data_IF_626917476638
#
_entry.id   IF_626917476638
#
_cell.length_a   1.000
_cell.length_b   1.000
_cell.length_c   1.000
_cell.angle_alpha   90.00
_cell.angle_beta   90.00
_cell.angle_gamma   90.00
#
_symmetry.space_group_name_H-M   'P 1'
#
loop_
_entity.id
_entity.type
_entity.pdbx_description
1 polymer ?
#
# COMPACT_ATOMS: atom_id res chain seq x y z
N UNK A 1 9.89 16.88 9.12
CA UNK A 1 8.49 16.96 8.73
C UNK A 1 7.27 17.76 9.63
N UNK A 2 7.82 18.46 11.00
CA UNK A 2 6.89 19.70 12.44
C UNK A 2 6.31 20.88 11.26
N UNK A 3 7.21 21.06 10.15
CA UNK A 3 6.70 22.75 9.26
C UNK A 3 5.95 22.78 8.41
N UNK A 4 5.17 20.96 8.21
CA UNK A 4 4.48 20.95 6.76
C UNK A 4 3.73 19.62 6.94
N UNK A 5 2.48 19.65 8.07
CA UNK A 5 1.77 19.29 8.58
C UNK A 5 0.25 18.07 7.60
N UNK A 6 0.50 19.42 6.59
CA UNK A 6 -0.61 19.07 5.40
C UNK A 6 0.29 18.68 4.05
N UNK A 7 1.50 18.18 4.20
CA UNK A 7 2.04 17.66 3.11
C UNK A 7 2.13 15.90 3.10
N UNK A 8 1.51 15.04 2.47
CA UNK A 8 1.48 13.61 2.31
C UNK A 8 2.91 13.15 2.14
N UNK A 9 3.61 13.52 1.35
CA UNK A 9 4.86 12.89 0.54
C UNK A 9 5.74 12.67 1.71
N UNK A 10 6.25 13.51 2.57
CA UNK A 10 7.21 13.01 3.67
C UNK A 10 6.21 12.21 4.91
N UNK A 11 5.18 12.64 4.97
CA UNK A 11 4.32 11.33 5.94
C UNK A 11 4.56 9.71 4.78
N UNK A 12 4.55 9.88 3.95
CA UNK A 12 4.70 8.65 3.58
C UNK A 12 6.23 7.99 3.44
N UNK A 13 7.07 8.84 3.31
CA UNK A 13 8.54 8.03 3.22
C UNK A 13 8.42 8.00 4.63
N UNK A 14 8.16 7.98 5.66
CA UNK A 14 8.27 8.53 7.17
C UNK A 14 7.61 6.82 7.73
N UNK A 15 6.34 6.48 7.12
CA UNK A 15 6.11 5.41 7.31
C UNK A 15 6.85 4.66 6.45
N UNK A 16 6.83 4.16 5.57
CA UNK A 16 8.22 3.40 5.05
C UNK A 16 9.17 3.26 5.70
N UNK A 17 9.84 4.10 5.89
CA UNK A 17 11.20 4.44 6.94
C UNK A 17 10.77 3.31 8.17
N UNK A 18 9.80 3.86 9.09
CA UNK A 18 9.66 3.36 10.15
C UNK A 18 9.32 1.53 10.07
N UNK A 19 8.53 1.02 8.64
CA UNK A 19 8.34 0.18 8.66
C UNK A 19 9.50 -0.46 8.73
N UNK A 20 10.53 -0.58 7.52
CA UNK A 20 12.19 -0.98 7.17
C UNK A 20 12.93 -1.00 8.43
N UNK A 21 12.71 -0.22 9.27
CA UNK A 21 13.02 -0.07 10.77
C UNK A 21 12.81 -0.80 11.91
N UNK A 22 11.27 -1.89 11.63
CA UNK A 22 10.69 -2.39 12.47
C UNK A 22 9.81 -1.72 13.67
N UNK A 23 10.01 -0.48 13.48
CA UNK A 23 9.22 0.56 14.49
C UNK A 23 7.65 0.55 14.12
N UNK A 24 6.83 -0.48 14.38
CA UNK A 24 5.33 -0.95 13.78
C UNK A 24 4.22 0.10 14.50
N UNK A 25 4.48 0.54 15.49
CA UNK A 25 3.60 1.98 16.05
C UNK A 25 3.82 3.34 15.17
N UNK A 26 5.50 3.97 15.06
CA UNK A 26 5.60 5.10 14.32
C UNK A 26 5.11 4.41 12.68
N UNK A 27 5.20 3.81 12.33
CA UNK A 27 4.92 3.46 10.67
C UNK A 27 3.35 3.44 10.85
N UNK A 28 2.79 2.99 11.70
CA UNK A 28 1.00 2.96 11.47
C UNK A 28 0.77 4.27 11.81
N UNK A 29 1.23 4.80 12.56
CA UNK A 29 1.09 6.60 13.10
C UNK A 29 1.09 7.36 11.85
N UNK A 30 2.49 7.15 10.85
CA UNK A 30 2.29 7.51 9.97
C UNK A 30 1.44 7.36 8.21
N UNK A 31 1.02 6.20 8.87
CA UNK A 31 0.05 5.83 7.55
C UNK A 31 -1.09 6.37 7.70
N UNK A 32 -1.44 6.64 9.10
CA UNK A 32 -3.02 6.90 9.31
C UNK A 32 -2.95 8.20 8.79
N UNK A 33 -1.74 9.28 9.36
CA UNK A 33 -1.66 10.38 8.89
C UNK A 33 -1.90 10.52 7.29
N UNK A 34 -1.33 9.82 6.73
CA UNK A 34 -1.43 9.84 5.14
C UNK A 34 -2.84 9.25 4.89
N UNK A 35 -3.72 8.66 5.56
CA UNK A 35 -4.84 8.27 5.03
C UNK A 35 -5.91 9.47 5.40
N UNK A 36 -5.44 10.48 6.03
CA UNK A 36 -6.48 11.35 6.64
C UNK A 36 -6.42 12.50 5.62
N UNK A 37 -4.54 12.53 5.55
CA UNK A 37 -4.40 13.76 4.72
C UNK A 37 -5.16 14.03 2.67
N UNK A 38 -5.34 12.51 2.59
CA UNK A 38 -5.65 11.56 1.27
C UNK A 38 -7.63 11.20 1.21
N UNK A 39 -7.62 11.51 2.23
CA UNK A 39 -9.52 10.94 2.71
C UNK A 39 -10.18 11.52 1.24
N UNK A 40 -10.22 12.98 0.96
CA UNK A 40 -11.17 13.52 -0.13
C UNK A 40 -10.59 13.74 -1.56
N UNK A 41 -9.34 13.34 -1.94
CA UNK A 41 -8.62 13.08 -3.07
C UNK A 41 -8.83 11.25 -3.94
N UNK A 42 -9.81 11.65 -4.83
CA UNK A 42 -10.31 10.51 -5.50
C UNK A 42 -8.88 9.96 -6.30
N UNK A 43 -7.85 10.83 -6.75
CA UNK A 43 -7.39 9.80 -7.31
C UNK A 43 -6.13 9.59 -6.46
N UNK A 44 -5.39 10.43 -5.24
CA UNK A 44 -4.48 9.64 -4.42
C UNK A 44 -4.72 9.21 -3.43
N UNK A 45 -6.12 8.96 -3.19
CA UNK A 45 -6.78 8.75 -1.62
C UNK A 45 -6.62 7.27 -1.86
N UNK A 46 -6.65 6.25 -2.65
CA UNK A 46 -6.50 5.09 -2.96
C UNK A 46 -4.69 4.56 -2.93
N UNK A 47 -4.05 5.37 -2.78
CA UNK A 47 -2.74 4.82 -2.75
C UNK A 47 -1.90 5.26 -1.36
N UNK A 48 -2.78 5.88 -0.50
CA UNK A 48 -2.65 5.76 1.00
C UNK A 48 -2.91 3.80 1.23
N UNK A 49 -4.22 3.87 0.39
CA UNK A 49 -4.40 2.37 1.18
C UNK A 49 -3.32 1.20 0.20
N UNK A 50 -2.58 1.61 -0.64
CA UNK A 50 -1.78 0.94 -1.59
C UNK A 50 -0.29 0.95 -0.34
N UNK A 51 -0.25 2.30 0.05
CA UNK A 51 0.93 2.64 1.22
C UNK A 51 0.62 1.58 2.44
N UNK A 52 -0.70 1.26 2.97
CA UNK A 52 -0.74 0.59 3.42
C UNK A 52 -0.91 -0.76 4.10
N UNK A 53 -1.30 -1.33 2.46
CA UNK A 53 -1.19 -3.16 2.13
C UNK A 53 0.45 -3.37 1.82
N UNK A 54 1.25 -2.77 1.69
CA UNK A 54 3.15 -2.42 2.14
C UNK A 54 2.93 -2.76 3.29
N UNK A 55 2.86 -1.50 3.85
CA UNK A 55 3.05 -2.16 5.68
C UNK A 55 2.56 -3.50 5.68
N UNK A 56 1.47 -3.61 5.96
CA UNK A 56 0.61 -4.54 6.02
C UNK A 56 1.36 -6.05 5.76
N UNK A 57 1.80 -5.98 4.60
CA UNK A 57 2.43 -6.94 4.19
C UNK A 57 3.99 -7.32 5.06
N UNK A 58 4.81 -6.15 5.37
CA UNK A 58 5.59 -6.13 5.90
C UNK A 58 5.64 -6.41 7.19
N UNK A 59 4.43 -6.22 8.08
CA UNK A 59 4.39 -6.54 9.68
C UNK A 59 3.43 -8.28 9.47
N UNK A 60 3.18 -8.81 8.44
CA UNK A 60 2.33 -9.82 8.91
C UNK A 60 0.82 -9.44 8.61
N UNK A 61 0.04 -8.70 8.52
CA UNK A 61 -0.94 -8.22 8.35
C UNK A 61 -1.27 -8.73 7.09
N UNK A 62 -1.25 -9.99 6.44
CA UNK A 62 -1.55 -10.44 5.06
C UNK A 62 -2.90 -10.70 4.74
N UNK A 63 -3.35 -10.96 5.30
CA UNK A 63 -5.21 -10.62 5.05
C UNK A 63 -5.76 -9.43 5.06
N UNK A 64 -5.43 -8.02 5.76
CA UNK A 64 -5.39 -7.30 5.52
C UNK A 64 -5.12 -6.58 4.02
N UNK A 65 -3.59 -6.75 4.02
CA UNK A 65 -2.57 -6.39 2.87
C UNK A 65 -3.69 -6.91 1.52
N UNK A 66 -4.05 -8.13 1.67
CA UNK A 66 -4.87 -8.71 0.28
C UNK A 66 -5.98 -8.48 0.03
N UNK A 67 -7.02 -8.15 1.17
CA UNK A 67 -8.41 -7.43 1.24
C UNK A 67 -8.24 -5.95 0.41
N UNK A 68 -7.33 -5.24 0.93
CA UNK A 68 -6.41 -3.29 -0.11
C UNK A 68 -6.52 -4.14 -1.38
N UNK A 69 -5.30 -4.44 -1.81
CA UNK A 69 -5.17 -5.14 -3.00
C UNK A 69 -6.01 -5.26 -4.28
N UNK A 70 -6.33 -6.07 -3.45
CA UNK A 70 -8.34 -6.86 -4.42
C UNK A 70 -9.00 -5.81 -4.62
N UNK A 71 -9.01 -4.76 -3.79
CA UNK A 71 -9.99 -3.47 -3.97
C UNK A 71 -9.81 -2.72 -5.24
N UNK A 72 -7.89 -2.48 -4.94
CA UNK A 72 -7.06 -1.95 -5.78
C UNK A 72 -7.02 -1.80 -7.24
N UNK A 73 -7.30 -3.69 -7.03
CA UNK A 73 -6.65 -4.15 -8.67
C UNK A 73 -8.41 -3.76 -9.28
N UNK A 74 -9.08 -3.40 -8.80
CA UNK A 74 -11.07 -3.24 -9.59
C UNK A 74 -10.69 -1.31 -9.79
N UNK A 75 -10.25 -0.71 -9.20
CA UNK A 75 -10.26 1.33 -9.53
C UNK A 75 -8.91 1.37 -10.22
N UNK A 76 -8.99 2.71 -11.11
CA UNK A 76 -8.20 3.40 -11.49
C UNK A 76 -7.48 4.22 -10.35
N UNK A 77 -6.33 4.92 -9.58
CA UNK A 77 -5.70 5.85 -9.03
C UNK A 77 -4.13 5.94 -9.52
N UNK A 78 -3.56 7.18 -8.22
CA UNK A 78 -2.06 7.14 -9.10
C UNK A 78 -1.65 6.81 -7.80
N UNK A 79 -0.51 5.48 -7.94
CA UNK A 79 -0.08 4.43 -7.48
C UNK A 79 1.21 5.78 -6.67
N UNK A 80 1.50 5.62 -5.52
CA UNK A 80 2.41 5.73 -4.55
C UNK A 80 3.63 5.11 -4.46
N UNK A 81 3.15 3.53 -4.84
CA UNK A 81 4.79 2.60 -5.09
C UNK A 81 5.26 2.03 -6.43
N UNK A 82 4.51 2.89 -7.78
CA UNK A 82 4.71 2.49 -9.11
C UNK A 82 4.35 4.00 -10.02
N UNK A 83 4.31 4.06 -11.11
CA UNK A 83 4.04 4.95 -12.28
C UNK A 83 2.71 4.56 -13.04
N UNK A 84 1.74 3.27 -12.83
CA UNK A 84 1.10 2.82 -13.17
C UNK A 84 0.33 2.49 -11.90
N UNK A 85 -1.30 2.51 -11.36
CA UNK A 85 -1.56 1.92 -10.70
C UNK A 85 -1.52 0.17 -10.79
N UNK A 86 -1.81 -0.05 -9.44
CA UNK A 86 -1.52 -2.17 -9.01
C UNK A 86 -1.72 -3.04 -10.04
N UNK A 87 -1.01 -3.63 -10.86
CA UNK A 87 -1.93 -4.83 -11.72
C UNK A 87 -1.33 -6.13 -11.25
N UNK A 88 -2.09 -6.91 -11.65
CA UNK A 88 -1.81 -8.52 -11.26
C UNK A 88 0.02 -8.51 -12.05
N UNK A 89 0.31 -8.07 -12.96
CA UNK A 89 1.98 -8.21 -13.25
C UNK A 89 2.76 -7.48 -12.21
N UNK A 90 2.48 -6.57 -11.34
CA UNK A 90 3.34 -6.25 -10.60
C UNK A 90 3.18 -6.91 -9.01
N UNK A 91 1.61 -7.67 -9.00
CA UNK A 91 1.95 -8.85 -7.95
C UNK A 91 2.45 -10.04 -8.05
N UNK A 92 2.71 -10.33 -8.79
CA UNK A 92 3.27 -11.53 -9.34
C UNK A 92 4.67 -11.41 -9.62
N UNK A 93 5.23 -10.20 -10.06
CA UNK A 93 6.95 -10.06 -9.96
C UNK A 93 8.13 -9.25 -9.24
N UNK A 94 7.44 -8.28 -8.67
CA UNK A 94 7.62 -6.91 -7.62
C UNK A 94 8.06 -8.06 -5.99
N UNK A 95 9.30 -7.93 -6.21
CA UNK A 95 9.87 -8.44 -4.61
C UNK A 95 9.36 -8.09 -3.42
N UNK A 96 8.19 -6.65 -3.46
CA UNK A 96 7.76 -6.54 -2.16
C UNK A 96 6.70 -6.87 -1.67
N UNK A 97 5.83 -7.81 -2.80
CA UNK A 97 4.81 -9.04 -1.99
C UNK A 97 5.11 -10.72 -2.11
N UNK A 98 6.46 -10.78 -1.92
CA UNK A 98 6.95 -11.70 -1.54
C UNK A 98 6.81 -12.65 -0.24
N UNK A 99 6.31 -11.86 1.01
CA UNK A 99 5.93 -12.30 1.91
C UNK A 99 4.29 -13.09 1.50
N UNK A 100 3.67 -12.45 0.63
CA UNK A 100 2.13 -12.78 0.52
C UNK A 100 2.50 -13.37 -0.44
N UNK A 101 3.65 -14.22 -1.30
CA UNK A 101 3.18 -15.24 -2.31
C UNK A 101 2.84 -16.83 -2.01
N UNK A 102 2.93 -16.87 -1.02
CA UNK A 102 2.68 -18.39 -0.04
C UNK A 102 1.19 -18.73 0.12
N UNK A 103 0.35 -17.29 0.20
CA UNK A 103 -1.43 -17.16 0.39
C UNK A 103 -1.49 -17.66 -0.70
N UNK A 104 -2.96 -18.40 -0.65
CA UNK A 104 -3.70 -18.76 -1.84
C UNK A 104 -4.46 -17.74 -2.58
N UNK A 105 -4.84 -16.87 -1.15
CA UNK A 105 -5.66 -15.89 -1.88
C UNK A 105 -4.88 -15.38 -2.97
N UNK A 106 -3.65 -14.48 -2.45
CA UNK A 106 -2.79 -14.24 -3.00
C UNK A 106 -2.56 -14.10 -3.96
N UNK A 107 -2.40 -15.47 -4.20
CA UNK A 107 -2.07 -16.19 -5.53
C UNK A 107 -3.12 -15.94 -6.46
N UNK A 108 -4.90 -15.49 -6.51
CA UNK A 108 -5.67 -15.64 -7.58
C UNK A 108 -5.72 -14.55 -8.26
N UNK A 109 -4.95 -13.37 -7.24
CA UNK A 109 -5.21 -11.69 -7.20
C UNK A 109 -4.23 -11.15 -9.33
N UNK A 110 -3.44 -12.43 -9.30
CA UNK A 110 -2.48 -12.73 -10.09
C UNK A 110 -2.55 -14.03 -11.27
N UNK A 111 -3.44 -14.69 -10.85
CA UNK A 111 -3.59 -15.96 -11.81
C UNK A 111 -5.08 -15.83 -12.70
N UNK A 112 -6.21 -14.92 -12.22
CA UNK A 112 -7.73 -14.70 -12.84
C UNK A 112 -6.75 -13.66 -13.71
N UNK A 113 -7.04 -13.78 -15.22
CA UNK A 113 -6.63 -13.30 -16.12
C UNK A 113 -7.98 -11.74 -16.32
N UNK A 114 -7.47 -10.46 -16.05
CA UNK A 114 -8.19 -9.38 -16.00
C UNK A 114 -8.54 -9.60 -17.48
N UNK A 115 -10.23 -9.71 -16.94
CA UNK A 115 -10.52 -9.48 -18.34
C UNK A 115 -11.03 -7.92 -19.25
#
# INVERSE_FOLDING_TARGET
>A
CQNQPDNDFPAIYLARTYTLLGEKESAYKEAKRVSALLQNDAIRGPAADENLAWIDTRFGNNARAISILTHLLQIPYQSSLYATPITPALLKLDPRWDALRGDPTFQRLYQDKAH
#
